data_IF_921995446788
#
_entry.id   IF_921995446788
#
_cell.length_a   1.000
_cell.length_b   1.000
_cell.length_c   1.000
_cell.angle_alpha   90.00
_cell.angle_beta   90.00
_cell.angle_gamma   90.00
#
_symmetry.space_group_name_H-M   'P 1'
#
loop_
_entity.id
_entity.type
_entity.pdbx_description
1 polymer ?
#
# COMPACT_ATOMS: atom_id res chain seq x y z
N UNK A 1 4.63 12.24 9.19
CA UNK A 1 3.32 11.82 10.19
C UNK A 1 2.21 12.74 10.13
N UNK A 2 2.81 13.92 11.05
CA UNK A 2 1.73 15.17 11.44
C UNK A 2 1.48 15.58 10.09
N UNK A 3 2.44 15.90 9.36
CA UNK A 3 1.96 16.88 7.93
C UNK A 3 0.58 16.00 7.49
N UNK A 4 1.16 14.92 6.89
CA UNK A 4 0.03 13.42 6.27
C UNK A 4 -1.47 13.37 6.75
N UNK A 5 -1.16 13.67 8.27
CA UNK A 5 -2.65 13.73 8.46
C UNK A 5 -3.24 14.75 8.73
N UNK A 6 -2.82 15.78 8.36
CA UNK A 6 -3.14 17.10 7.53
C UNK A 6 -4.26 17.25 6.23
N UNK A 7 -3.46 16.22 5.56
CA UNK A 7 -3.08 15.95 4.11
C UNK A 7 -3.76 14.80 3.08
N UNK A 8 -3.92 15.07 1.82
CA UNK A 8 -4.45 13.96 1.04
C UNK A 8 -4.16 12.96 1.27
N UNK A 9 -2.78 12.80 1.82
CA UNK A 9 -1.76 11.20 2.50
C UNK A 9 -1.96 10.39 3.68
N UNK A 10 -2.98 11.29 4.21
CA UNK A 10 -3.83 10.19 5.30
C UNK A 10 -4.99 9.55 4.50
N UNK A 11 -4.24 7.93 5.25
CA UNK A 11 -5.40 6.73 4.63
C UNK A 11 -4.83 6.42 3.00
N UNK A 12 -3.94 7.01 2.21
CA UNK A 12 -3.91 6.49 1.13
C UNK A 12 -3.82 5.36 0.45
N UNK A 13 -3.78 4.38 1.82
CA UNK A 13 -3.30 3.27 1.21
C UNK A 13 -4.82 2.03 1.70
N UNK A 14 -5.21 2.15 0.45
CA UNK A 14 -6.44 1.22 1.03
C UNK A 14 -5.77 -0.14 0.86
N UNK A 15 -7.20 -1.01 0.85
CA UNK A 15 -7.28 -2.71 1.12
C UNK A 15 -6.85 -3.42 -0.41
N UNK A 16 -5.72 -4.09 -0.61
CA UNK A 16 -5.49 -4.56 -1.72
C UNK A 16 -4.53 -3.43 -2.63
N UNK A 17 -4.15 -2.54 -1.85
CA UNK A 17 -2.87 -1.95 -2.26
C UNK A 17 -1.84 -2.31 -2.52
N UNK A 18 -0.98 -2.44 -3.16
CA UNK A 18 0.20 -3.48 -2.83
C UNK A 18 1.55 -2.88 -1.57
N UNK A 19 1.23 -1.11 -1.66
CA UNK A 19 1.96 -0.96 -0.38
C UNK A 19 1.53 -0.54 0.92
N UNK A 20 0.22 -1.17 0.91
CA UNK A 20 -0.51 -0.75 2.12
C UNK A 20 0.09 -1.34 3.09
N UNK A 21 1.00 -2.54 3.39
CA UNK A 21 1.83 -3.11 4.39
C UNK A 21 3.41 -2.73 4.26
N UNK A 22 3.41 -1.41 3.84
CA UNK A 22 4.82 -1.59 3.87
C UNK A 22 4.84 -0.18 4.48
N UNK A 23 6.05 -0.43 5.62
CA UNK A 23 6.02 0.35 6.84
C UNK A 23 7.73 0.47 6.79
N UNK A 24 7.82 2.09 7.25
CA UNK A 24 9.72 2.37 7.19
C UNK A 24 9.80 2.00 8.86
N UNK A 25 11.01 1.53 8.79
CA UNK A 25 11.77 1.24 10.27
C UNK A 25 13.07 2.20 10.51
N UNK A 26 13.70 2.69 9.64
CA UNK A 26 14.57 3.63 10.37
C UNK A 26 15.24 4.62 8.67
N UNK A 27 16.69 4.99 8.55
CA UNK A 27 17.51 4.82 7.91
C UNK A 27 18.22 3.73 7.46
N UNK A 28 19.39 3.53 6.43
CA UNK A 28 20.35 2.94 6.15
C UNK A 28 20.83 3.49 4.67
N UNK A 29 22.14 2.73 4.67
CA UNK A 29 22.96 3.13 3.29
C UNK A 29 22.56 1.65 2.55
N UNK A 30 22.07 2.62 1.12
CA UNK A 30 21.39 2.02 0.20
C UNK A 30 21.86 1.73 -1.31
N UNK A 31 22.05 1.27 -1.83
CA UNK A 31 22.57 1.31 -3.55
C UNK A 31 21.81 1.84 -4.15
N UNK A 32 22.54 2.75 -5.30
CA UNK A 32 21.43 3.42 -6.31
C UNK A 32 20.61 2.38 -6.97
N UNK A 33 19.22 3.35 -7.31
CA UNK A 33 18.72 3.02 -8.27
C UNK A 33 18.76 2.35 -9.29
N UNK A 34 19.91 3.54 -9.93
CA UNK A 34 20.67 3.02 -11.18
C UNK A 34 22.29 2.16 -11.15
N UNK A 35 22.20 1.48 -11.46
CA UNK A 35 23.82 1.11 -10.88
C UNK A 35 24.58 1.82 -11.63
N UNK A 36 25.76 2.65 -11.15
CA UNK A 36 26.92 2.76 -11.80
C UNK A 36 27.88 1.62 -12.02
N UNK A 37 27.97 1.33 -13.31
CA UNK A 37 28.49 0.40 -14.51
C UNK A 37 29.75 1.26 -15.11
N UNK A 38 30.49 0.41 -14.73
CA UNK A 38 32.24 0.51 -15.78
C UNK A 38 31.52 0.37 -17.21
N UNK A 39 32.24 1.23 -18.22
CA UNK A 39 31.94 1.78 -19.35
C UNK A 39 32.87 0.13 -20.10
N UNK A 40 31.93 -0.73 -21.05
CA UNK A 40 33.12 -1.59 -21.56
C UNK A 40 34.03 -0.77 -22.46
N UNK A 41 35.39 -1.68 -22.26
CA UNK A 41 37.04 -1.18 -22.70
C UNK A 41 36.68 -2.42 -23.93
N UNK A 42 37.28 -2.14 -25.43
CA UNK A 42 36.88 -2.38 -26.50
C UNK A 42 38.41 -3.48 -26.37
N UNK A 43 38.77 -4.68 -26.75
CA UNK A 43 39.58 -5.83 -27.14
C UNK A 43 40.70 -5.25 -26.95
N UNK A 44 40.74 -4.19 -27.86
CA UNK A 44 41.79 -3.66 -28.73
C UNK A 44 42.48 -1.99 -27.61
N UNK A 45 41.36 -1.82 -27.15
CA UNK A 45 41.85 0.05 -26.20
C UNK A 45 42.72 -0.72 -25.27
N UNK A 46 43.47 0.70 -25.04
CA UNK A 46 44.43 0.66 -23.97
C UNK A 46 43.84 1.70 -23.00
N UNK A 47 42.91 1.71 -21.95
CA UNK A 47 42.34 2.56 -20.83
C UNK A 47 44.09 3.24 -20.20
N UNK A 48 43.49 4.56 -20.40
CA UNK A 48 44.93 5.78 -19.36
C UNK A 48 44.54 5.03 -18.00
N UNK A 49 45.46 4.58 -17.16
CA UNK A 49 45.26 3.82 -16.02
C UNK A 49 44.84 4.77 -14.98
N UNK A 50 45.13 6.12 -15.04
CA UNK A 50 44.73 7.66 -14.13
C UNK A 50 43.63 7.71 -14.21
N UNK A 51 42.95 7.81 -15.55
CA UNK A 51 40.96 7.77 -15.65
C UNK A 51 40.65 6.91 -15.29
N UNK A 52 41.17 5.36 -15.69
CA UNK A 52 40.35 4.37 -14.99
C UNK A 52 40.17 3.96 -13.71
N UNK A 53 41.37 3.96 -13.23
CA UNK A 53 41.27 4.32 -11.36
C UNK A 53 40.56 5.27 -10.79
N UNK A 54 40.51 6.65 -11.63
CA UNK A 54 39.54 7.88 -11.17
C UNK A 54 38.30 6.96 -10.77
N UNK A 55 37.55 6.77 -12.16
CA UNK A 55 36.39 6.19 -12.70
C UNK A 55 35.93 5.35 -11.62
N UNK A 56 37.01 4.12 -11.28
CA UNK A 56 36.37 2.97 -10.42
C UNK A 56 36.49 3.61 -9.15
N UNK A 57 37.20 4.35 -8.50
CA UNK A 57 36.74 5.10 -7.04
C UNK A 57 35.86 6.08 -7.34
N UNK A 58 35.18 6.83 -8.40
CA UNK A 58 33.85 7.53 -8.26
C UNK A 58 32.97 6.45 -8.71
N UNK A 59 32.70 5.28 -9.34
CA UNK A 59 31.28 4.40 -8.54
C UNK A 59 31.97 3.90 -7.45
N UNK A 60 33.06 3.07 -6.47
CA UNK A 60 32.53 2.82 -5.59
C UNK A 60 32.62 3.66 -4.35
N UNK A 61 33.21 4.71 -4.43
CA UNK A 61 32.35 6.11 -3.44
C UNK A 61 31.24 6.88 -4.03
N UNK A 62 30.55 6.32 -5.07
CA UNK A 62 28.92 6.78 -5.02
C UNK A 62 27.65 5.93 -5.36
N UNK A 63 28.27 4.40 -5.74
CA UNK A 63 27.48 3.35 -5.37
C UNK A 63 26.47 3.02 -4.23
N UNK A 64 26.60 4.35 -3.21
CA UNK A 64 25.79 4.14 -2.24
C UNK A 64 25.62 4.91 -1.69
N UNK A 65 23.84 5.55 -1.10
CA UNK A 65 23.89 6.50 -0.83
C UNK A 65 23.42 6.39 0.78
N UNK A 66 23.91 6.99 1.93
CA UNK A 66 23.83 7.32 3.48
C UNK A 66 22.04 7.68 3.69
N UNK A 67 21.67 7.34 4.80
CA UNK A 67 20.51 7.98 5.23
C UNK A 67 19.22 7.76 4.58
N UNK A 68 19.14 7.31 3.53
CA UNK A 68 17.94 6.83 2.98
C UNK A 68 17.09 5.98 3.78
N UNK A 69 15.73 6.66 3.74
CA UNK A 69 14.84 5.72 4.07
C UNK A 69 15.03 4.20 3.93
N UNK A 70 14.75 3.84 4.98
CA UNK A 70 14.64 2.39 4.52
C UNK A 70 13.23 1.75 5.36
N UNK A 71 12.70 0.87 4.87
CA UNK A 71 11.21 0.37 4.91
C UNK A 71 10.78 -1.58 4.77
N UNK A 72 10.14 -1.90 5.03
CA UNK A 72 9.91 -3.14 4.65
C UNK A 72 8.77 -3.54 4.18
N UNK A 73 8.52 -4.94 3.97
CA UNK A 73 6.47 -5.18 3.58
C UNK A 73 6.47 -6.00 4.19
N UNK A 74 5.73 -5.70 5.62
CA UNK A 74 5.34 -6.63 6.49
C UNK A 74 4.49 -7.86 6.11
N UNK A 75 3.65 -7.45 4.99
CA UNK A 75 3.00 -8.65 4.67
C UNK A 75 3.73 -10.27 4.23
N UNK A 76 5.16 -9.72 3.89
CA UNK A 76 5.77 -10.43 3.93
C UNK A 76 6.03 -11.30 4.94
N UNK A 77 6.13 -11.14 5.99
CA UNK A 77 6.11 -11.65 7.05
C UNK A 77 5.28 -12.25 8.40
N UNK A 78 4.58 -13.11 8.63
CA UNK A 78 3.51 -13.89 9.56
C UNK A 78 4.21 -13.49 11.03
N UNK A 79 5.57 -13.25 11.59
CA UNK A 79 6.27 -12.55 12.71
C UNK A 79 7.34 -11.64 12.04
N UNK A 80 7.07 -10.72 13.18
CA UNK A 80 8.27 -9.78 13.21
C UNK A 80 8.77 -9.84 14.84
N UNK A 81 9.75 -10.22 15.11
CA UNK A 81 10.30 -10.21 16.52
C UNK A 81 11.49 -9.16 16.86
N UNK A 82 10.69 -8.07 17.62
CA UNK A 82 11.88 -6.72 18.16
C UNK A 82 12.80 -7.14 18.91
N UNK A 83 13.68 -7.60 19.34
CA UNK A 83 14.66 -7.52 20.48
C UNK A 83 15.28 -6.73 20.97
N UNK A 84 15.80 -6.32 21.94
CA UNK A 84 16.79 -5.45 22.62
C UNK A 84 15.90 -5.01 23.61
N UNK A 85 16.48 -3.31 24.92
CA UNK A 85 15.91 -2.76 25.16
C UNK A 85 14.42 -2.45 25.59
N UNK A 86 14.06 -2.68 26.38
CA UNK A 86 12.68 -2.81 26.56
C UNK A 86 12.10 -1.23 25.93
N UNK A 87 12.55 -0.13 26.35
CA UNK A 87 12.38 1.10 25.79
C UNK A 87 12.63 1.07 24.45
N UNK A 88 13.57 0.61 23.54
CA UNK A 88 13.75 0.65 22.13
C UNK A 88 12.51 -0.03 21.67
N UNK A 89 12.87 -1.38 21.96
CA UNK A 89 11.99 -2.34 21.25
C UNK A 89 10.41 -1.70 21.00
N UNK A 90 9.97 -1.01 22.35
CA UNK A 90 8.55 0.05 22.55
C UNK A 90 8.95 1.26 21.27
N UNK A 91 9.37 1.92 22.21
CA UNK A 91 9.89 2.96 20.85
C UNK A 91 9.79 2.91 19.49
N UNK A 92 10.33 1.61 18.37
CA UNK A 92 10.28 1.09 17.23
C UNK A 92 9.11 1.00 16.96
N UNK A 93 8.49 -0.02 18.07
CA UNK A 93 7.39 -0.89 17.66
C UNK A 93 5.64 0.73 17.38
N UNK A 94 5.88 1.77 18.36
CA UNK A 94 5.38 2.77 18.41
C UNK A 94 5.63 3.49 17.06
N UNK A 95 6.80 3.56 16.43
CA UNK A 95 7.18 4.42 15.33
C UNK A 95 6.29 3.53 14.12
N UNK A 96 6.81 2.14 13.79
CA UNK A 96 6.25 1.26 13.24
C UNK A 96 4.65 1.60 12.62
N UNK A 97 3.87 1.28 14.58
CA UNK A 97 2.53 1.44 14.35
C UNK A 97 2.28 2.66 13.54
N UNK A 98 2.40 3.87 13.93
CA UNK A 98 2.01 5.39 13.89
C UNK A 98 2.15 5.79 11.73
N UNK A 99 3.12 5.04 11.53
CA UNK A 99 3.87 4.91 10.08
C UNK A 99 2.48 3.82 9.63
N UNK A 100 2.04 3.12 9.76
CA UNK A 100 1.31 2.81 9.31
C UNK A 100 0.05 2.43 9.27
N UNK A 101 -0.33 3.09 10.51
CA UNK A 101 -1.98 3.48 10.84
C UNK A 101 -2.30 5.39 10.20
N UNK A 102 -1.28 5.85 10.07
CA UNK A 102 -1.13 7.21 9.03
C UNK A 102 -1.24 6.63 7.66
N UNK A 103 -0.69 5.81 6.91
CA UNK A 103 -1.03 5.49 5.80
C UNK A 103 -1.79 4.34 5.21
N UNK A 104 -2.35 3.57 5.85
CA UNK A 104 -3.28 2.77 5.82
C UNK A 104 -4.51 3.05 6.65
N UNK A 105 -5.67 2.87 5.59
CA UNK A 105 -6.98 3.38 6.81
C UNK A 105 -7.50 2.29 7.54
N UNK A 106 -8.41 2.07 8.00
CA UNK A 106 -9.01 0.89 8.81
C UNK A 106 -9.46 -0.28 8.26
N UNK A 107 -9.90 0.28 7.19
CA UNK A 107 -10.60 -0.84 5.89
C UNK A 107 -9.08 -2.06 5.51
N UNK A 108 -8.10 -0.93 5.50
CA UNK A 108 -6.70 -1.83 5.00
C UNK A 108 -6.50 -2.83 6.68
N UNK A 109 -5.70 -2.02 7.30
CA UNK A 109 -5.11 -2.36 8.46
C UNK A 109 -6.27 -2.28 9.91
N UNK A 110 -6.14 -3.15 10.45
CA UNK A 110 -6.40 -3.05 12.21
C UNK A 110 -5.54 -3.48 12.66
N UNK A 111 -5.56 -3.21 14.38
CA UNK A 111 -4.58 -3.23 15.44
C UNK A 111 -5.07 -4.01 16.10
N UNK A 112 -4.29 -4.58 17.04
CA UNK A 112 -4.69 -5.02 18.32
C UNK A 112 -3.11 -4.99 18.81
N UNK A 113 -3.50 -5.21 20.34
CA UNK A 113 -2.51 -5.23 21.45
C UNK A 113 -2.68 -6.22 22.56
N UNK A 114 -1.60 -7.30 22.71
CA UNK A 114 -2.33 -8.18 23.81
C UNK A 114 -0.60 -8.07 25.06
N UNK A 115 -1.18 -7.62 26.09
CA UNK A 115 0.16 -7.54 26.65
C UNK A 115 -0.23 -7.63 28.13
N UNK A 116 0.71 -7.70 28.77
CA UNK A 116 0.58 -8.08 30.67
C UNK A 116 0.07 -7.21 31.42
N UNK A 117 -0.66 -7.45 32.14
CA UNK A 117 -1.32 -6.04 33.37
C UNK A 117 -0.21 -5.17 33.39
N UNK A 118 0.87 -5.42 33.57
CA UNK A 118 2.25 -4.31 34.18
C UNK A 118 2.32 -3.63 32.89
N UNK A 119 2.02 -4.12 31.47
CA UNK A 119 2.67 -3.47 30.50
C UNK A 119 1.88 -2.41 29.88
N UNK A 120 0.37 -3.03 30.08
CA UNK A 120 -1.14 -2.19 29.83
C UNK A 120 -0.98 -1.07 29.37
N UNK A 121 -0.15 0.10 30.74
CA UNK A 121 0.39 1.35 30.40
C UNK A 121 0.74 2.02 29.52
N UNK A 122 1.42 0.88 28.79
CA UNK A 122 2.20 1.97 27.70
C UNK A 122 1.99 1.20 26.49
N UNK A 123 0.75 0.92 26.70
CA UNK A 123 -0.33 0.50 24.88
C UNK A 123 -1.85 1.25 25.17
N UNK A 124 -1.90 1.54 26.44
CA UNK A 124 -3.49 2.14 26.59
C UNK A 124 -3.71 3.77 25.28
N UNK A 125 -2.83 4.21 25.19
CA UNK A 125 -3.09 5.06 23.89
C UNK A 125 -3.25 4.82 22.99
N UNK A 126 -3.25 3.46 22.24
CA UNK A 126 -3.82 2.73 21.15
C UNK A 126 -5.14 3.03 20.88
N UNK A 127 -5.78 2.83 22.31
CA UNK A 127 -7.98 3.21 22.19
C UNK A 127 -8.22 4.76 21.91
N UNK A 128 -7.02 5.22 20.92
CA UNK A 128 -7.21 6.26 20.23
C UNK A 128 -7.05 6.09 18.85
N UNK A 129 -6.77 5.29 18.25
CA UNK A 129 -6.53 4.83 17.11
C UNK A 129 -8.16 4.09 16.52
N UNK A 130 -8.10 5.21 15.46
CA UNK A 130 -9.71 4.41 14.50
C UNK A 130 -9.45 2.45 14.41
N UNK A 131 -8.11 2.07 13.82
CA UNK A 131 -7.82 0.87 13.67
C UNK A 131 -7.65 0.23 14.98
N UNK A 132 -7.94 0.48 15.94
CA UNK A 132 -8.05 -0.54 17.05
C UNK A 132 -9.30 -0.77 17.97
N UNK A 133 -10.32 -0.83 17.47
CA UNK A 133 -11.85 -0.45 17.13
C UNK A 133 -12.17 -1.94 16.45
N UNK A 134 -12.83 -2.87 17.75
CA UNK A 134 -13.57 -4.22 17.10
C UNK A 134 -14.81 -3.89 16.69
N UNK A 135 -14.82 -4.83 15.68
CA UNK A 135 -16.45 -5.10 14.61
C UNK A 135 -17.33 -5.75 15.45
N UNK A 136 -16.63 -6.64 16.72
CA UNK A 136 -17.92 -7.58 16.65
C UNK A 136 -18.14 -7.12 17.92
N UNK A 137 -17.59 -6.66 18.85
CA UNK A 137 -18.10 -6.62 20.20
C UNK A 137 -18.20 -5.05 20.29
N UNK A 138 -18.93 -4.61 21.13
CA UNK A 138 -19.41 -2.95 21.53
C UNK A 138 -19.38 -3.15 23.01
N UNK A 139 -18.94 -1.72 23.75
CA UNK A 139 -18.94 -1.29 25.04
C UNK A 139 -20.34 -0.40 25.19
N UNK A 140 -20.18 0.14 26.19
CA UNK A 140 -21.19 1.27 26.74
C UNK A 140 -21.31 2.30 26.30
N UNK A 141 -19.53 2.71 25.04
CA UNK A 141 -19.01 3.49 25.08
C UNK A 141 -19.20 3.59 23.43
N UNK A 142 -19.78 2.62 22.43
CA UNK A 142 -19.48 1.98 21.03
C UNK A 142 -18.43 1.09 21.11
N UNK A 143 -17.79 0.91 19.87
CA UNK A 143 -16.81 -0.45 19.65
C UNK A 143 -15.81 -0.43 20.25
N UNK A 144 -15.74 -1.93 21.23
CA UNK A 144 -14.67 -2.10 22.19
C UNK A 144 -13.46 -2.27 21.82
N UNK A 145 -12.29 -1.77 22.46
CA UNK A 145 -11.07 -1.32 22.15
C UNK A 145 -10.00 -2.42 21.95
N UNK A 146 -9.39 -2.86 20.72
CA UNK A 146 -8.48 -4.09 21.07
C UNK A 146 -7.53 -3.94 21.61
N UNK A 147 -7.41 -3.76 22.58
CA UNK A 147 -5.72 -3.39 24.09
C UNK A 147 -5.98 -4.38 25.06
N UNK A 148 -6.56 -5.63 24.87
CA UNK A 148 -6.34 -6.77 25.71
C UNK A 148 -4.97 -7.19 26.99
N UNK A 149 -5.60 -8.20 27.73
CA UNK A 149 -4.42 -8.65 28.67
C UNK A 149 -4.50 -10.20 28.41
N UNK A 150 -5.16 -10.77 27.91
CA UNK A 150 -5.21 -12.15 27.59
C UNK A 150 -5.50 -12.49 25.57
N UNK A 151 -5.37 -13.28 25.36
CA UNK A 151 -5.24 -13.83 23.82
C UNK A 151 -6.93 -14.08 23.57
N UNK A 152 -7.78 -14.84 24.86
CA UNK A 152 -8.96 -15.30 24.06
C UNK A 152 -9.80 -14.44 24.09
N UNK A 153 -9.62 -13.15 24.64
CA UNK A 153 -10.53 -11.97 25.12
C UNK A 153 -10.28 -11.21 23.70
N UNK A 154 -8.82 -11.61 22.68
CA UNK A 154 -8.98 -11.02 21.60
C UNK A 154 -9.59 -11.61 20.58
N UNK A 155 -9.87 -12.51 20.48
CA UNK A 155 -9.96 -14.23 19.25
C UNK A 155 -11.79 -13.51 19.46
N UNK A 156 -12.28 -13.63 20.53
CA UNK A 156 -13.81 -12.92 20.89
C UNK A 156 -14.23 -11.61 19.96
N UNK A 157 -12.96 -10.59 20.25
CA UNK A 157 -13.29 -9.39 19.69
C UNK A 157 -12.90 -9.03 18.06
N UNK A 158 -12.52 -10.30 17.62
CA UNK A 158 -11.78 -10.32 16.07
C UNK A 158 -12.88 -11.25 15.44
N UNK A 159 -13.32 -12.12 16.02
CA UNK A 159 -14.64 -12.76 15.42
C UNK A 159 -14.21 -14.22 14.86
N UNK A 160 -14.97 -14.92 13.75
CA UNK A 160 -14.96 -15.88 13.21
C UNK A 160 -14.01 -15.30 11.90
N UNK A 161 -13.58 -13.35 11.36
CA UNK A 161 -13.13 -13.50 10.19
C UNK A 161 -11.46 -13.60 10.25
N UNK A 162 -11.19 -13.96 11.12
CA UNK A 162 -9.64 -13.64 11.64
C UNK A 162 -9.47 -14.94 12.34
N UNK A 163 -10.54 -16.06 12.83
CA UNK A 163 -10.12 -16.96 12.93
C UNK A 163 -10.27 -18.25 11.89
N UNK A 164 -10.99 -18.10 10.98
CA UNK A 164 -11.27 -19.01 9.39
C UNK A 164 -10.13 -19.06 8.74
N UNK A 165 -8.86 -18.31 8.97
CA UNK A 165 -8.40 -17.45 7.75
C UNK A 165 -7.24 -18.70 7.57
N UNK A 166 -6.85 -18.98 6.30
CA UNK A 166 -5.44 -20.05 5.75
C UNK A 166 -4.63 -19.77 6.70
N UNK A 167 -3.34 -20.49 6.30
CA UNK A 167 -1.79 -20.70 6.93
C UNK A 167 -1.21 -19.73 5.76
N UNK A 168 -0.35 -18.73 6.39
CA UNK A 168 0.43 -17.85 6.29
C UNK A 168 1.43 -18.14 5.04
N UNK A 169 0.84 -17.29 4.22
CA UNK A 169 1.79 -17.36 2.51
C UNK A 169 2.23 -16.06 2.18
N UNK A 170 3.28 -16.25 2.32
CA UNK A 170 4.53 -15.01 1.90
C UNK A 170 3.85 -14.42 0.56
N UNK A 171 4.09 -13.66 -0.23
CA UNK A 171 3.50 -12.71 -1.20
C UNK A 171 2.17 -13.10 -1.92
N UNK A 172 1.39 -14.16 -1.09
CA UNK A 172 0.15 -14.17 -1.71
C UNK A 172 -0.54 -12.97 -1.97
N UNK A 173 -0.89 -13.27 -3.68
CA UNK A 173 -2.08 -12.28 -4.32
C UNK A 173 -3.04 -12.23 -3.63
N UNK A 174 -3.55 -13.20 -3.02
CA UNK A 174 -4.77 -13.21 -1.75
C UNK A 174 -4.54 -12.89 -0.33
N UNK A 175 -4.43 -11.44 -0.29
CA UNK A 175 -4.22 -10.64 0.81
C UNK A 175 -5.42 -10.77 1.64
N UNK A 176 -5.79 -12.07 2.54
CA UNK A 176 -6.75 -10.94 3.52
C UNK A 176 -7.03 -9.94 4.25
N UNK A 177 -7.71 -9.03 3.78
CA UNK A 177 -8.52 -7.59 4.16
C UNK A 177 -9.18 -7.83 5.72
N UNK A 178 -9.10 -6.60 6.18
CA UNK A 178 -7.97 -6.15 6.87
C UNK A 178 -6.60 -6.72 7.31
N UNK A 179 -6.00 -6.74 6.73
CA UNK A 179 -4.71 -7.19 7.88
C UNK A 179 -4.23 -6.78 9.35
N UNK A 180 -4.38 -7.51 9.83
CA UNK A 180 -4.15 -7.54 11.76
C UNK A 180 -2.62 -6.81 11.83
N UNK A 181 -2.30 -5.99 12.46
CA UNK A 181 -1.41 -6.34 13.08
C UNK A 181 -1.39 -5.76 14.53
N UNK A 182 -0.75 -7.60 14.72
CA UNK A 182 -1.01 -8.44 16.41
C UNK A 182 0.49 -7.40 17.28
N UNK A 183 0.11 -6.91 18.21
CA UNK A 183 1.39 -6.36 19.23
C UNK A 183 1.17 -7.20 20.58
N UNK A 184 2.17 -7.77 20.48
CA UNK A 184 2.36 -9.16 21.96
C UNK A 184 3.68 -8.30 22.82
N UNK A 185 3.07 -7.89 24.19
CA UNK A 185 4.41 -7.16 25.58
C UNK A 185 4.47 -8.06 26.39
N UNK A 186 5.06 -8.61 26.62
CA UNK A 186 5.01 -9.23 27.79
C UNK A 186 4.30 -10.75 28.18
N UNK A 187 3.33 -11.29 26.82
CA UNK A 187 2.54 -12.35 26.62
C UNK A 187 2.72 -12.89 25.36
N UNK A 188 2.60 -14.11 25.55
CA UNK A 188 3.08 -15.21 24.27
C UNK A 188 1.18 -15.52 23.98
N UNK A 189 1.16 -15.77 22.38
CA UNK A 189 0.01 -16.28 22.52
C UNK A 189 0.23 -17.79 22.24
N UNK A 190 -0.82 -18.99 22.71
CA UNK A 190 -1.26 -20.31 22.90
C UNK A 190 -0.31 -20.61 21.50
N UNK A 191 0.44 -22.02 21.44
CA UNK A 191 0.73 -22.67 20.25
C UNK A 191 0.06 -22.66 19.23
N UNK A 192 -1.66 -22.93 20.11
CA UNK A 192 -2.59 -23.41 19.12
C UNK A 192 -3.94 -22.08 19.12
N UNK A 193 -3.48 -21.24 19.44
CA UNK A 193 -3.88 -19.80 18.55
C UNK A 193 -4.01 -19.91 17.00
N UNK A 194 -5.56 -19.25 16.57
CA UNK A 194 -5.46 -19.18 15.22
C UNK A 194 -5.02 -17.79 14.40
N UNK A 195 -4.75 -17.08 16.11
CA UNK A 195 -3.77 -15.72 15.44
C UNK A 195 -2.74 -15.83 15.24
N UNK A 196 -1.64 -16.68 15.80
CA UNK A 196 0.05 -16.77 15.27
C UNK A 196 0.59 -17.58 15.42
N UNK A 197 -0.06 -18.72 15.58
CA UNK A 197 0.32 -20.77 15.51
C UNK A 197 1.54 -20.54 15.02
N UNK A 198 2.44 -21.86 14.93
CA UNK A 198 3.71 -21.85 14.33
C UNK A 198 4.23 -21.79 12.85
N UNK A 199 2.80 -21.78 11.90
CA UNK A 199 3.15 -21.21 10.72
C UNK A 199 2.59 -19.63 10.47
N UNK A 200 2.01 -19.25 11.44
CA UNK A 200 1.15 -18.36 10.63
C UNK A 200 0.04 -18.00 10.66
N UNK A 201 -0.72 -17.08 10.70
CA UNK A 201 -2.47 -17.05 9.70
C UNK A 201 -1.84 -15.36 8.23
N UNK A 202 -3.03 -15.80 7.56
CA UNK A 202 -3.05 -15.01 6.44
C UNK A 202 -3.46 -13.89 6.62
N UNK A 203 -2.76 -12.73 6.26
CA UNK A 203 -3.41 -11.12 6.61
C UNK A 203 -3.12 -10.89 8.10
N UNK A 204 -2.32 -11.41 9.28
CA UNK A 204 -1.96 -11.56 10.34
C UNK A 204 -0.68 -11.33 10.33
N UNK A 205 0.12 -9.99 10.92
CA UNK A 205 1.80 -10.02 11.47
C UNK A 205 1.47 -9.61 12.99
N UNK A 206 2.89 -10.92 13.59
CA UNK A 206 2.49 -10.45 15.13
C UNK A 206 3.87 -9.75 15.67
N UNK A 207 3.77 -8.94 15.86
CA UNK A 207 4.29 -8.52 16.53
C UNK A 207 5.08 -8.53 18.03
N UNK A 208 6.02 -9.44 18.16
CA UNK A 208 6.25 -9.56 19.80
C UNK A 208 8.14 -8.56 20.55
N UNK A 209 7.54 -8.26 21.19
CA UNK A 209 9.03 -7.38 22.13
C UNK A 209 9.38 -8.45 22.98
N UNK A 210 10.71 -8.66 22.60
CA UNK A 210 11.57 -9.14 23.71
C UNK A 210 12.92 -8.80 23.98
N UNK A 211 13.12 -9.45 25.21
CA UNK A 211 14.76 -8.89 25.54
C UNK A 211 15.71 -10.04 25.37
N UNK A 212 15.06 -11.40 25.04
CA UNK A 212 16.35 -12.36 24.91
C UNK A 212 15.25 -13.30 23.73
N UNK A 213 16.04 -14.13 23.20
CA UNK A 213 16.25 -14.96 21.97
C UNK A 213 16.52 -15.82 21.39
N UNK A 214 16.32 -16.80 21.08
CA UNK A 214 17.07 -18.08 20.38
C UNK A 214 17.29 -17.83 18.91
N UNK A 215 18.05 -19.02 18.45
CA UNK A 215 17.86 -19.02 17.09
C UNK A 215 16.74 -18.87 16.74
N UNK A 216 17.16 -18.32 15.14
CA UNK A 216 16.20 -18.22 13.87
C UNK A 216 15.33 -19.11 13.49
N UNK A 217 14.16 -19.42 13.31
CA UNK A 217 14.22 -21.28 12.57
C UNK A 217 13.09 -21.12 11.26
N UNK A 218 12.62 -19.90 10.76
CA UNK A 218 11.31 -19.38 10.06
C UNK A 218 11.77 -18.84 8.98
N UNK A 219 11.69 -18.68 8.11
CA UNK A 219 11.71 -17.53 6.91
C UNK A 219 10.77 -16.55 6.97
N UNK A 220 9.77 -17.09 7.22
CA UNK A 220 8.47 -16.01 7.39
C UNK A 220 8.71 -14.68 8.80
N UNK A 221 10.03 -15.12 9.67
CA UNK A 221 10.17 -14.39 10.86
C UNK A 221 11.28 -13.30 10.45
N UNK A 222 10.86 -11.75 10.75
CA UNK A 222 12.06 -10.72 10.35
C UNK A 222 12.34 -10.58 12.16
N UNK A 223 13.66 -10.32 12.37
CA UNK A 223 14.42 -10.05 13.39
C UNK A 223 14.60 -8.70 13.63
N UNK A 224 14.35 -8.40 13.97
CA UNK A 224 15.35 -6.32 14.74
C UNK A 224 15.80 -6.50 15.86
N UNK A 225 17.12 -6.72 15.94
CA UNK A 225 17.79 -6.46 17.09
C UNK A 225 18.50 -5.17 16.89
N UNK A 226 17.92 -4.51 18.37
CA UNK A 226 18.09 -2.75 18.25
C UNK A 226 19.13 -2.88 19.90
N UNK A 227 20.44 -1.85 19.34
CA UNK A 227 21.25 -1.35 20.29
C UNK A 227 21.08 0.17 20.60
N UNK A 228 21.17 0.36 21.68
CA UNK A 228 21.13 1.58 22.08
C UNK A 228 22.16 2.41 21.66
N UNK A 229 22.36 3.66 21.22
CA UNK A 229 22.72 4.54 21.00
C UNK A 229 24.02 4.54 22.63
N UNK A 230 24.72 5.19 22.53
CA UNK A 230 26.10 5.67 23.28
C UNK A 230 26.20 6.91 24.39
N UNK A 231 25.58 7.72 23.56
CA UNK A 231 24.84 9.22 23.56
C UNK A 231 23.90 9.53 23.81
N UNK A 232 23.64 10.88 24.75
CA UNK A 232 22.22 11.22 24.61
C UNK A 232 21.79 12.09 23.50
N UNK A 233 20.55 11.25 22.60
CA UNK A 233 20.32 11.61 21.09
C UNK A 233 20.44 10.83 19.98
N UNK A 234 21.63 9.82 20.63
CA UNK A 234 21.81 8.85 19.42
C UNK A 234 20.99 7.77 19.33
N UNK A 235 20.07 7.68 18.24
CA UNK A 235 19.25 6.87 18.20
C UNK A 235 19.77 5.02 18.03
N UNK A 236 20.86 4.94 18.42
CA UNK A 236 21.24 3.69 17.77
C UNK A 236 21.49 3.00 16.61
N UNK A 237 22.08 1.55 16.89
CA UNK A 237 21.85 0.99 15.73
C UNK A 237 20.75 -0.31 15.61
N UNK A 238 20.08 -0.65 14.61
CA UNK A 238 19.46 -2.23 14.28
C UNK A 238 20.02 -2.86 13.12
N UNK A 239 19.92 -4.01 13.37
CA UNK A 239 19.99 -5.40 12.92
C UNK A 239 19.19 -5.98 12.50
N UNK A 240 18.82 -6.01 11.00
CA UNK A 240 17.85 -6.99 10.79
C UNK A 240 18.25 -8.07 10.17
N UNK A 241 17.50 -8.99 10.77
CA UNK A 241 17.88 -10.48 10.51
C UNK A 241 16.65 -11.32 9.88
N UNK A 242 17.23 -11.98 8.44
CA UNK A 242 16.53 -12.80 7.84
C UNK A 242 17.06 -14.38 7.67
N UNK A 243 16.45 -15.17 7.32
CA UNK A 243 17.06 -16.66 7.58
C UNK A 243 18.05 -17.08 6.09
N UNK A 244 18.99 -17.29 6.89
CA UNK A 244 20.08 -17.55 5.58
C UNK A 244 20.25 -16.08 4.31
N UNK A 245 20.16 -15.40 5.41
CA UNK A 245 20.64 -13.69 4.53
C UNK A 245 21.73 -12.93 5.75
N UNK A 246 22.56 -12.20 4.97
CA UNK A 246 23.38 -11.27 5.33
C UNK A 246 22.14 -10.17 6.57
N UNK A 247 22.94 -10.09 7.59
CA UNK A 247 22.20 -8.71 8.47
C UNK A 247 22.17 -7.54 7.17
N UNK A 248 21.19 -6.86 7.65
CA UNK A 248 21.34 -5.40 7.14
C UNK A 248 21.36 -4.83 8.49
N UNK A 249 22.15 -3.73 8.34
CA UNK A 249 22.27 -2.70 9.35
C UNK A 249 21.08 -1.36 8.77
N UNK A 250 20.87 -0.60 10.08
CA UNK A 250 20.08 0.19 9.72
C UNK A 250 20.00 1.67 10.90
N UNK A 251 19.65 2.53 10.81
CA UNK A 251 19.42 3.31 12.27
C UNK A 251 18.44 3.34 12.68
N UNK A 252 17.74 3.11 13.79
CA UNK A 252 16.02 2.69 14.26
C UNK A 252 15.14 4.23 13.95
N UNK A 253 14.19 4.17 13.71
CA UNK A 253 13.47 4.78 13.79
C UNK A 253 12.53 4.88 15.29
N UNK A 254 12.81 6.66 15.66
CA UNK A 254 12.41 6.59 17.24
C UNK A 254 11.26 6.89 17.47
N UNK A 255 9.85 6.91 18.48
CA UNK A 255 9.24 7.60 18.70
C UNK A 255 8.48 7.14 20.44
N UNK A 256 8.71 8.56 21.05
CA UNK A 256 8.09 8.31 22.61
C UNK A 256 6.45 8.10 22.31
N UNK A 257 6.47 7.72 23.84
CA UNK A 257 4.66 7.52 23.97
C UNK A 257 3.77 8.45 23.70
N UNK A 258 4.18 9.62 24.74
CA UNK A 258 3.62 10.87 24.49
C UNK A 258 3.48 11.26 22.65
N UNK A 259 4.00 11.11 22.16
CA UNK A 259 4.28 11.44 20.89
C UNK A 259 3.47 10.57 19.93
N UNK A 260 3.36 9.48 20.07
CA UNK A 260 2.41 8.59 19.60
C UNK A 260 0.68 8.88 20.40
N UNK A 261 0.97 9.14 21.61
CA UNK A 261 -0.46 9.10 22.13
C UNK A 261 -1.08 10.33 21.49
N UNK A 262 -0.47 11.52 20.93
CA UNK A 262 -0.42 12.61 20.61
C UNK A 262 -1.11 12.82 19.19
N UNK A 263 -0.43 11.67 18.30
CA UNK A 263 -0.94 11.36 16.98
C UNK A 263 -2.15 10.66 17.01
N UNK A 264 -2.08 9.73 17.57
CA UNK A 264 -3.40 8.99 17.78
C UNK A 264 -5.02 9.40 18.03
N UNK A 265 -4.63 10.80 19.09
CA UNK A 265 -5.83 11.31 19.73
C UNK A 265 -5.85 12.25 18.62
N UNK A 266 -5.59 12.84 17.49
CA UNK A 266 -5.95 13.21 16.55
C UNK A 266 -6.60 12.87 15.47
N UNK A 267 -6.30 11.81 15.23
CA UNK A 267 -6.80 10.48 14.10
C UNK A 267 -8.10 10.20 14.82
N UNK A 268 -8.21 10.20 16.30
CA UNK A 268 -9.45 9.56 16.72
C UNK A 268 -10.86 9.68 15.92
N UNK A 269 -11.20 11.13 15.91
CA UNK A 269 -11.89 11.92 15.28
C UNK A 269 -12.66 11.43 14.01
N UNK A 270 -11.44 11.24 13.24
CA UNK A 270 -11.61 10.17 11.76
C UNK A 270 -11.92 9.07 11.53
N UNK A 271 -13.50 9.30 11.42
CA UNK A 271 -14.15 7.98 10.63
C UNK A 271 -14.04 7.62 9.17
N UNK A 272 -13.58 6.41 8.73
CA UNK A 272 -14.04 6.11 7.42
C UNK A 272 -15.35 6.04 7.58
N UNK A 273 -16.62 6.41 6.99
CA UNK A 273 -17.64 5.63 6.45
C UNK A 273 -18.01 4.74 7.01
N UNK A 274 -18.35 3.59 7.42
CA UNK A 274 -18.78 2.28 7.39
C UNK A 274 -19.93 2.86 6.00
N UNK A 275 -19.57 2.23 5.23
CA UNK A 275 -20.67 2.25 3.85
C UNK A 275 -21.34 1.12 4.72
N UNK A 276 -22.69 1.39 5.00
CA UNK A 276 -23.25 0.07 5.61
C UNK A 276 -23.48 -0.89 4.51
N UNK A 277 -23.36 -2.23 5.33
CA UNK A 277 -23.21 -3.35 4.71
C UNK A 277 -24.60 -3.86 3.52
N UNK A 278 -25.73 -2.92 4.01
CA UNK A 278 -26.87 -3.28 3.09
C UNK A 278 -26.50 -2.34 1.71
N UNK A 279 -25.13 -1.30 1.50
CA UNK A 279 -24.57 -1.48 0.05
C UNK A 279 -23.43 -1.22 -0.15
N UNK A 280 -22.85 -2.64 0.25
CA UNK A 280 -21.96 -3.49 -0.15
C UNK A 280 -22.65 -4.11 -1.45
N UNK A 281 -21.78 -3.92 -2.44
CA UNK A 281 -22.76 -4.67 -4.08
C UNK A 281 -21.91 -5.97 -3.87
N UNK A 282 -21.54 -6.95 -2.31
CA UNK A 282 -20.70 -7.96 -1.94
C UNK A 282 -22.15 -8.43 -1.73
N UNK A 283 -23.33 -8.69 -2.18
CA UNK A 283 -24.04 -10.03 -1.69
C UNK A 283 -23.54 -10.95 -2.78
N UNK A 284 -23.42 -12.11 -2.49
CA UNK A 284 -22.99 -13.51 -3.03
C UNK A 284 -23.30 -12.90 -4.63
N UNK A 285 -22.73 -12.35 -5.29
CA UNK A 285 -23.28 -12.33 -6.66
C UNK A 285 -22.15 -13.75 -7.26
N UNK A 286 -23.50 -14.72 -8.20
CA UNK A 286 -23.16 -15.37 -8.69
C UNK A 286 -21.97 -14.98 -9.22
N UNK A 287 -20.76 -15.84 -9.78
CA UNK A 287 -19.46 -15.49 -10.79
C UNK A 287 -19.49 -14.93 -11.95
N UNK A 288 -21.34 -15.08 -12.35
CA UNK A 288 -21.24 -14.83 -13.72
C UNK A 288 -22.27 -13.82 -14.09
N UNK A 289 -22.48 -12.77 -13.13
CA UNK A 289 -22.60 -11.37 -13.03
C UNK A 289 -21.61 -10.52 -13.23
N UNK A 290 -21.47 -10.29 -14.99
CA UNK A 290 -20.70 -8.92 -15.13
C UNK A 290 -21.25 -7.78 -13.78
N UNK A 291 -20.57 -6.72 -13.77
CA UNK A 291 -21.20 -5.53 -12.67
C UNK A 291 -20.57 -4.80 -13.58
N UNK A 292 -21.90 -4.05 -13.96
CA UNK A 292 -22.53 -2.89 -14.56
C UNK A 292 -21.29 -1.67 -14.65
N UNK A 293 -20.95 -1.36 -15.24
CA UNK A 293 -19.88 0.06 -15.37
C UNK A 293 -20.73 1.19 -14.62
N UNK A 294 -21.42 1.34 -14.30
CA UNK A 294 -22.44 2.70 -13.79
C UNK A 294 -22.38 1.60 -12.18
N UNK A 295 -22.53 1.01 -12.07
CA UNK A 295 -22.51 0.26 -10.90
C UNK A 295 -21.58 0.29 -10.14
N UNK A 296 -19.99 0.23 -10.90
CA UNK A 296 -18.64 0.34 -10.60
C UNK A 296 -18.33 1.64 -10.09
N UNK A 297 -18.39 2.65 -10.96
CA UNK A 297 -18.44 3.77 -11.03
C UNK A 297 -19.22 4.69 -10.04
N UNK A 298 -20.19 4.01 -9.45
CA UNK A 298 -21.16 4.84 -8.71
C UNK A 298 -22.12 6.09 -9.15
N UNK A 299 -21.87 5.46 -10.10
CA UNK A 299 -23.50 6.94 -11.21
C UNK A 299 -24.80 6.35 -11.44
N UNK A 300 -24.82 5.06 -10.70
CA UNK A 300 -26.04 4.81 -10.79
C UNK A 300 -26.61 4.72 -12.14
N UNK A 301 -28.66 5.07 -12.32
CA UNK A 301 -28.69 5.06 -14.11
C UNK A 301 -27.93 5.69 -14.73
N UNK A 302 -27.65 5.79 -15.51
CA UNK A 302 -27.12 6.77 -16.54
C UNK A 302 -27.96 7.77 -17.45
N UNK A 303 -29.08 7.40 -17.51
CA UNK A 303 -30.45 8.13 -17.46
C UNK A 303 -30.48 9.34 -16.93
N UNK A 304 -30.31 9.24 -15.79
CA UNK A 304 -30.10 10.39 -14.84
C UNK A 304 -28.99 10.91 -14.54
N UNK A 305 -28.04 11.02 -15.24
CA UNK A 305 -26.54 11.11 -15.61
C UNK A 305 -26.82 12.89 -15.19
N UNK A 306 -26.26 13.15 -14.12
CA UNK A 306 -25.55 14.61 -13.72
C UNK A 306 -24.21 15.34 -13.91
N UNK A 307 -23.54 15.86 -14.88
CA UNK A 307 -22.15 16.68 -14.98
C UNK A 307 -21.98 17.23 -13.82
N UNK A 308 -22.94 17.83 -13.24
CA UNK A 308 -22.65 18.81 -11.93
C UNK A 308 -22.42 18.33 -10.29
N UNK A 309 -22.76 16.85 -10.27
CA UNK A 309 -22.58 15.71 -9.53
C UNK A 309 -21.08 15.45 -9.68
N UNK A 310 -21.43 14.81 -11.33
CA UNK A 310 -20.35 13.45 -11.21
C UNK A 310 -18.86 14.26 -11.68
N UNK A 311 -18.48 15.09 -12.47
CA UNK A 311 -17.42 15.95 -12.72
C UNK A 311 -16.99 16.53 -11.41
N UNK A 312 -17.04 16.38 -10.46
CA UNK A 312 -16.87 17.20 -9.43
C UNK A 312 -15.00 17.04 -9.45
N UNK A 313 -14.84 18.30 -9.66
CA UNK A 313 -13.02 18.21 -9.47
C UNK A 313 -12.51 17.40 -8.26
N UNK A 314 -11.35 16.04 -9.05
CA UNK A 314 -10.72 15.33 -8.16
C UNK A 314 -9.51 15.83 -8.25
N UNK A 315 -8.97 15.59 -7.21
CA UNK A 315 -7.67 16.12 -6.38
C UNK A 315 -7.00 15.19 -5.93
N UNK A 316 -5.60 15.21 -5.93
CA UNK A 316 -4.58 14.26 -5.00
C UNK A 316 -4.84 13.12 -5.26
N UNK A 317 -5.48 12.42 -5.16
CA UNK A 317 -4.93 10.33 -4.90
C UNK A 317 -6.58 10.19 -6.08
N UNK A 318 -7.57 10.83 -6.07
CA UNK A 318 -8.92 10.28 -7.12
C UNK A 318 -8.46 10.82 -8.83
N UNK A 319 -7.70 12.21 -8.61
CA UNK A 319 -7.55 12.12 -9.75
C UNK A 319 -6.95 11.12 -11.34
N UNK A 320 -7.33 11.32 -12.38
CA UNK A 320 -6.97 10.35 -13.16
C UNK A 320 -6.75 8.62 -12.45
N UNK A 321 -7.47 8.44 -11.95
CA UNK A 321 -7.57 6.80 -11.41
C UNK A 321 -9.47 6.66 -11.35
N UNK A 322 -9.36 5.31 -12.37
CA UNK A 322 -10.99 5.14 -12.44
C UNK A 322 -10.79 3.52 -12.10
N UNK A 323 -11.78 2.79 -11.53
CA UNK A 323 -12.10 1.53 -11.22
C UNK A 323 -12.80 1.21 -13.09
N UNK A 324 -12.10 -0.06 -13.64
CA UNK A 324 -12.43 -0.13 -15.05
C UNK A 324 -12.80 -1.72 -15.30
N UNK A 325 -12.93 -2.42 -13.98
CA UNK A 325 -13.57 -4.16 -13.50
C UNK A 325 -13.13 -4.53 -12.52
N UNK A 326 -13.20 -5.85 -12.02
CA UNK A 326 -12.97 -6.35 -10.99
C UNK A 326 -12.21 -7.72 -11.39
N UNK A 327 -11.90 -8.11 -10.04
CA UNK A 327 -11.38 -9.60 -9.88
C UNK A 327 -12.31 -10.14 -10.46
N UNK A 328 -11.94 -11.79 -10.00
CA UNK A 328 -12.95 -13.12 -10.01
C UNK A 328 -13.54 -12.80 -8.38
N UNK A 329 -13.00 -12.22 -7.22
CA UNK A 329 -13.46 -12.04 -6.31
C UNK A 329 -14.47 -10.80 -5.72
N UNK A 330 -14.69 -9.93 -7.01
CA UNK A 330 -15.56 -8.57 -7.15
C UNK A 330 -14.53 -7.80 -6.47
N UNK A 331 -13.54 -7.01 -6.40
CA UNK A 331 -12.55 -6.67 -6.18
C UNK A 331 -12.34 -5.51 -7.27
N UNK A 332 -12.79 -4.20 -7.12
CA UNK A 332 -12.40 -3.26 -8.34
C UNK A 332 -10.68 -2.98 -8.67
N UNK A 333 -10.72 -3.10 -9.77
CA UNK A 333 -9.42 -3.33 -10.49
C UNK A 333 -9.37 -1.28 -11.26
N UNK A 334 -8.51 -1.06 -10.35
CA UNK A 334 -8.73 0.30 -10.94
C UNK A 334 -7.23 0.91 -11.63
N UNK A 335 -7.33 1.63 -12.88
CA UNK A 335 -6.37 2.47 -13.69
C UNK A 335 -6.21 3.63 -12.92
N UNK A 336 -4.47 4.17 -12.59
CA UNK A 336 -4.36 5.77 -12.52
C UNK A 336 -3.01 5.71 -13.18
N UNK A 337 -3.64 6.64 -14.09
CA UNK A 337 -2.65 7.44 -15.07
C UNK A 337 -1.62 8.58 -14.70
N UNK A 338 -1.45 8.90 -13.53
CA UNK A 338 -0.73 9.36 -13.44
C UNK A 338 0.83 9.33 -13.29
N UNK A 339 2.00 10.44 -12.98
CA UNK A 339 3.14 9.86 -13.04
C UNK A 339 3.56 9.48 -12.12
N UNK A 340 4.43 8.52 -12.03
CA UNK A 340 4.93 8.05 -10.69
C UNK A 340 5.55 8.66 -9.66
N UNK A 341 5.85 10.13 -10.29
CA UNK A 341 6.08 11.23 -8.92
C UNK A 341 5.22 11.87 -8.80
N UNK A 342 3.95 11.38 -8.95
CA UNK A 342 2.43 11.76 -8.60
C UNK A 342 2.00 10.23 -7.73
N UNK A 343 2.26 9.67 -7.43
CA UNK A 343 2.24 8.10 -7.20
C UNK A 343 1.03 6.92 -8.10
N UNK A 344 1.36 7.87 -9.01
CA UNK A 344 0.18 6.70 -10.09
C UNK A 344 0.97 5.85 -10.67
N UNK A 345 0.78 4.76 -11.96
CA UNK A 345 1.01 3.85 -12.55
C UNK A 345 2.14 4.26 -13.18
N UNK A 346 1.69 5.49 -13.88
CA UNK A 346 2.59 6.09 -15.34
C UNK A 346 1.48 6.48 -16.09
N UNK A 347 2.15 7.73 -17.21
CA UNK A 347 1.21 8.03 -18.04
C UNK A 347 0.87 7.39 -19.25
N UNK A 348 1.98 6.13 -19.40
CA UNK A 348 2.24 5.05 -20.35
C UNK A 348 1.27 3.25 -20.34
N UNK A 349 0.72 3.03 -21.06
CA UNK A 349 0.33 1.94 -21.07
C UNK A 349 0.31 1.13 -22.44
N UNK A 350 0.66 -0.59 -22.20
CA UNK A 350 0.26 -1.14 -22.92
C UNK A 350 -0.89 -2.50 -22.98
N UNK A 351 -1.48 -2.76 -23.94
CA UNK A 351 -2.44 -3.01 -24.16
C UNK A 351 -1.88 -4.33 -24.74
N UNK A 352 -1.82 -6.16 -24.95
CA UNK A 352 -1.53 -7.16 -25.13
C UNK A 352 -2.25 -7.90 -25.16
N UNK A 353 -2.58 -8.73 -26.53
CA UNK A 353 -4.13 -9.42 -26.65
C UNK A 353 -4.04 -10.11 -27.76
N UNK A 354 -4.39 -11.72 -27.81
CA UNK A 354 -4.71 -12.05 -29.46
C UNK A 354 -6.36 -11.33 -30.07
N UNK A 355 -6.48 -11.36 -31.23
CA UNK A 355 -7.77 -10.99 -32.01
C UNK A 355 -8.62 -11.69 -31.20
N UNK A 356 -10.01 -10.64 -30.74
CA UNK A 356 -11.34 -11.21 -30.08
C UNK A 356 -11.16 -11.67 -28.47
N UNK A 357 -9.53 -11.31 -27.69
CA UNK A 357 -9.70 -11.27 -26.73
C UNK A 357 -10.32 -10.19 -25.43
N UNK A 358 -11.12 -8.93 -26.19
CA UNK A 358 -11.42 -8.14 -25.35
C UNK A 358 -10.84 -6.82 -25.23
N UNK A 359 -9.47 -6.33 -26.25
CA UNK A 359 -8.80 -5.19 -25.68
C UNK A 359 -9.49 -3.80 -26.36
N UNK A 360 -10.34 -4.39 -27.83
CA UNK A 360 -10.97 -2.58 -27.81
C UNK A 360 -12.34 -2.74 -26.60
N UNK A 361 -12.84 -3.58 -26.34
CA UNK A 361 -13.67 -3.44 -25.09
C UNK A 361 -13.72 -2.53 -23.80
N UNK A 362 -11.89 -3.32 -23.48
CA UNK A 362 -11.24 -2.62 -22.43
C UNK A 362 -11.29 -1.06 -22.33
N UNK A 363 -10.23 -1.03 -23.88
CA UNK A 363 -10.05 0.77 -24.13
C UNK A 363 -11.44 1.75 -24.20
N UNK A 364 -12.78 1.23 -24.59
CA UNK A 364 -14.20 1.09 -24.75
C UNK A 364 -14.11 1.83 -22.92
N UNK A 365 -14.35 0.56 -22.84
CA UNK A 365 -15.07 0.94 -20.78
C UNK A 365 -13.74 1.70 -20.59
N UNK A 366 -12.39 1.96 -20.58
CA UNK A 366 -11.35 2.92 -19.96
C UNK A 366 -11.98 4.49 -20.17
N UNK A 367 -12.14 4.45 -21.61
CA UNK A 367 -13.01 5.91 -22.24
C UNK A 367 -13.87 6.38 -21.35
N UNK A 368 -14.81 5.57 -21.18
CA UNK A 368 -16.36 5.94 -20.74
C UNK A 368 -16.05 5.93 -19.22
N UNK A 369 -15.49 5.28 -18.59
CA UNK A 369 -14.92 5.46 -17.05
C UNK A 369 -14.45 6.70 -17.09
N UNK A 370 -13.56 7.03 -17.85
CA UNK A 370 -12.44 8.68 -17.51
C UNK A 370 -13.62 9.35 -17.49
N UNK A 371 -14.30 9.48 -18.72
CA UNK A 371 -15.22 10.36 -19.24
C UNK A 371 -16.57 10.47 -18.43
N UNK A 372 -16.97 9.53 -17.24
CA UNK A 372 -18.13 9.79 -16.47
C UNK A 372 -17.56 9.80 -15.17
N UNK A 373 -15.93 10.25 -15.21
CA UNK A 373 -15.62 10.32 -13.92
C UNK A 373 -15.08 12.02 -13.61
N UNK A 374 -14.52 12.31 -14.87
CA UNK A 374 -13.57 13.75 -15.10
C UNK A 374 -14.51 14.81 -16.19
N UNK A 375 -14.61 15.82 -16.06
CA UNK A 375 -15.08 16.59 -16.55
C UNK A 375 -14.05 17.24 -18.13
N UNK A 376 -14.73 17.57 -19.17
CA UNK A 376 -13.92 18.05 -20.22
C UNK A 376 -13.51 18.93 -19.94
N UNK A 377 -13.04 19.46 -19.20
CA UNK A 377 -11.65 20.43 -18.18
C UNK A 377 -10.61 19.98 -17.73
N UNK A 378 -10.79 18.82 -17.03
CA UNK A 378 -9.57 17.85 -16.18
C UNK A 378 -9.19 16.94 -17.88
N UNK A 379 -9.71 16.16 -18.24
CA UNK A 379 -9.55 15.09 -19.29
C UNK A 379 -10.30 15.32 -20.88
N UNK A 380 -9.15 15.52 -21.79
CA UNK A 380 -9.72 15.17 -23.18
C UNK A 380 -9.04 13.95 -23.73
N UNK A 381 -9.71 13.63 -24.76
CA UNK A 381 -9.11 12.31 -25.75
C UNK A 381 -9.17 12.75 -26.67
N UNK A 382 -7.72 12.26 -27.89
CA UNK A 382 -7.42 11.65 -28.98
C UNK A 382 -7.55 10.07 -28.88
N UNK A 383 -8.92 9.60 -29.91
CA UNK A 383 -8.72 8.36 -30.12
C UNK A 383 -8.56 8.04 -31.31
N UNK A 384 -7.49 7.40 -31.48
CA UNK A 384 -6.94 6.89 -32.75
C UNK A 384 -6.97 5.18 -32.95
N UNK A 385 -7.61 4.56 -34.54
CA UNK A 385 -7.86 3.50 -34.44
C UNK A 385 -7.78 3.19 -36.09
N UNK A 386 -6.59 2.69 -36.66
CA UNK A 386 -6.06 2.16 -37.84
C UNK A 386 -6.67 0.89 -38.52
N UNK A 387 -7.67 0.19 -37.71
CA UNK A 387 -8.64 -0.78 -38.30
C UNK A 387 -10.03 -0.45 -38.82
N UNK A 388 -10.03 1.06 -39.20
CA UNK A 388 -11.46 1.13 -39.68
C UNK A 388 -12.42 1.88 -38.66
N UNK A 389 -11.96 2.20 -37.27
CA UNK A 389 -12.38 3.33 -36.41
C UNK A 389 -13.46 2.61 -35.47
N UNK A 390 -13.89 1.38 -35.23
CA UNK A 390 -14.91 0.37 -34.87
C UNK A 390 -14.68 0.22 -33.30
N UNK A 391 -13.28 0.62 -32.91
CA UNK A 391 -12.65 0.57 -31.63
C UNK A 391 -13.85 1.87 -30.59
N UNK A 392 -13.82 2.64 -31.41
CA UNK A 392 -14.04 3.76 -30.51
C UNK A 392 -16.00 4.15 -31.35
N UNK A 393 -16.45 3.54 -32.51
CA UNK A 393 -17.61 3.99 -32.63
C UNK A 393 -18.15 4.31 -31.66
N UNK A 394 -19.17 5.78 -32.54
CA UNK A 394 -20.11 6.42 -31.55
C UNK A 394 -19.34 7.06 -29.88
N UNK A 395 -18.42 7.11 -29.88
CA UNK A 395 -18.05 8.07 -29.14
C UNK A 395 -17.66 9.39 -29.48
N UNK A 396 -17.25 9.79 -30.64
CA UNK A 396 -17.23 11.34 -31.46
C UNK A 396 -17.87 12.28 -30.39
N UNK A 397 -19.21 12.01 -30.05
CA UNK A 397 -20.04 12.78 -29.73
C UNK A 397 -19.65 13.08 -28.15
N UNK A 398 -18.35 12.37 -27.87
CA UNK A 398 -18.25 12.98 -25.99
C UNK A 398 -17.94 14.11 -26.09
N UNK A 399 -18.21 15.06 -25.47
CA UNK A 399 -17.64 16.48 -24.68
C UNK A 399 -16.14 15.68 -24.85
N UNK A 400 -15.74 15.41 -23.82
CA UNK A 400 -14.36 14.68 -24.33
C UNK A 400 -12.97 14.76 -25.42
N UNK A 401 -13.89 14.35 -26.18
CA UNK A 401 -13.24 13.93 -27.83
C UNK A 401 -12.64 15.24 -28.29
N UNK A 402 -11.00 15.10 -28.29
CA UNK A 402 -10.85 16.54 -29.34
C UNK A 402 -10.37 16.13 -30.82
N UNK A 403 -10.86 14.87 -31.08
CA UNK A 403 -10.34 14.20 -31.82
C UNK A 403 -10.23 13.00 -32.23
N UNK A 404 -11.06 12.27 -33.55
CA UNK A 404 -11.19 10.82 -33.66
C UNK A 404 -10.49 10.53 -35.10
N UNK A 405 -9.44 9.94 -34.57
CA UNK A 405 -8.75 9.58 -36.31
C UNK A 405 -9.13 7.77 -36.52
N UNK A 406 -9.68 7.75 -37.66
CA UNK A 406 -9.97 6.54 -38.34
C UNK A 406 -9.06 5.41 -39.68
N UNK A 407 -8.59 6.86 -40.48
CA UNK A 407 -7.84 6.36 -41.71
C UNK A 407 -6.58 7.72 -41.47
N UNK A 408 -5.46 6.41 -41.59
CA UNK A 408 -4.62 7.57 -41.84
C UNK A 408 -4.29 8.23 -43.30
N UNK A 409 -4.62 7.18 -44.57
CA UNK A 409 -4.54 8.05 -45.34
C UNK A 409 -5.13 9.05 -46.08
N UNK A 410 -6.80 9.23 -45.38
CA UNK A 410 -7.54 10.43 -45.43
C UNK A 410 -7.10 11.96 -44.21
N UNK A 411 -6.69 11.26 -43.63
CA UNK A 411 -6.73 12.71 -42.43
C UNK A 411 -4.62 12.74 -41.75
N UNK A 412 -3.92 12.82 -43.02
CA UNK A 412 -2.67 12.56 -42.63
C UNK A 412 -3.04 14.01 -41.81
N UNK A 413 -3.28 15.00 -42.28
CA UNK A 413 -2.98 16.61 -41.56
C UNK A 413 -3.64 16.52 -40.75
N UNK A 414 -4.54 15.92 -39.55
CA UNK A 414 -5.08 15.79 -38.47
C UNK A 414 -3.61 15.08 -37.70
N UNK A 415 -2.69 14.31 -37.96
CA UNK A 415 -1.46 13.48 -37.72
C UNK A 415 -0.39 14.09 -37.55
N UNK A 416 -0.29 15.35 -38.67
CA UNK A 416 0.60 16.25 -38.51
C UNK A 416 0.59 17.27 -37.65
N UNK A 417 -0.63 17.83 -37.34
CA UNK A 417 -1.22 18.77 -36.27
C UNK A 417 -1.45 17.65 -34.51
N UNK A 418 -1.59 16.67 -34.74
CA UNK A 418 -0.82 16.25 -33.35
C UNK A 418 0.10 16.04 -32.86
N UNK A 419 0.68 15.78 -34.16
CA UNK A 419 2.28 15.49 -33.96
C UNK A 419 3.26 16.83 -33.41
N UNK A 420 2.64 18.00 -33.99
CA UNK A 420 2.76 19.49 -33.64
C UNK A 420 2.63 19.41 -32.35
N UNK A 421 0.82 19.39 -31.89
CA UNK A 421 0.59 19.22 -30.84
C UNK A 421 1.50 18.62 -29.34
N UNK A 422 1.88 17.92 -30.04
CA UNK A 422 2.61 16.89 -29.12
C UNK A 422 3.86 17.06 -28.28
N UNK A 423 4.85 17.54 -29.32
CA UNK A 423 6.07 18.60 -29.01
C UNK A 423 5.84 20.05 -28.53
#
# INVERSE_FOLDING_TARGET
MLIAQEGPRLWEREAGDMMAMQVRLGTSSQSLAMELVEPEIAPLAKPDVVCHSAMRRFIDSHSMVDEMPFGVMLGDFSHVDVAGPVGATRSQVRAMLMHMTTFASPQALRVAVVCSEANRKHWEWVKWLPHARSTQVSDALGPARMVVTGPGELEEMLGEEYTDRGTFRARSEATAWPHLFLILDGVDLPVNSTLGGFGGTEGVTVVRTMTSWGPMTSRSTLRMILHPGKEDGDRGQMELLLLDQKPIIATPDVMGEAQAEAVARRMAPWVTEERPESESPVGKSDPKRSQDLTELLGCGDIRDFDPDRQWKRREGRDRLKVPFGVTPEGVPVALDIKESAQQGMGPHGLLVGATGSGKSEVLRTLVLAMALTHSPEQLNFVLVDFKGGATFAGMSDLPHVSAMISNLESELSLVDRMQDALQ
#
